data_IF_674231679529
#
_entry.id   IF_674231679529
#
_cell.length_a   1.000
_cell.length_b   1.000
_cell.length_c   1.000
_cell.angle_alpha   90.00
_cell.angle_beta   90.00
_cell.angle_gamma   90.00
#
_symmetry.space_group_name_H-M   'P 1'
#
loop_
_entity.id
_entity.type
_entity.pdbx_description
1 polymer ?
#
# COMPACT_ATOMS: atom_id res chain seq x y z
N UNK A 1 0.32 13.72 19.78
CA UNK A 1 -0.93 14.34 19.43
C UNK A 1 -1.72 12.86 18.56
N UNK A 2 -2.93 12.45 18.36
CA UNK A 2 -3.63 11.42 18.38
C UNK A 2 -3.37 11.43 17.03
N UNK A 3 -3.51 10.21 16.28
CA UNK A 3 -3.16 10.16 14.61
C UNK A 3 -4.29 10.44 13.83
N UNK A 4 -5.71 10.87 14.84
CA UNK A 4 -6.41 11.26 13.89
C UNK A 4 -6.42 12.84 13.85
N UNK A 5 -5.55 13.41 15.09
CA UNK A 5 -5.16 15.23 14.74
C UNK A 5 -4.17 14.95 13.35
N UNK A 6 -3.15 14.21 13.43
CA UNK A 6 -2.18 14.20 12.26
C UNK A 6 -2.96 14.19 11.45
N UNK A 7 -3.62 13.24 10.88
CA UNK A 7 -4.68 12.82 9.70
C UNK A 7 -5.31 14.17 9.30
N UNK A 8 -5.49 14.67 10.10
CA UNK A 8 -6.96 15.80 9.85
C UNK A 8 -5.87 17.10 9.57
N UNK A 9 -4.54 17.52 9.71
CA UNK A 9 -3.85 18.58 9.84
C UNK A 9 -2.94 17.95 8.20
N UNK A 10 -2.71 16.91 8.15
CA UNK A 10 -2.15 16.00 7.04
C UNK A 10 -3.32 16.98 5.57
N UNK A 11 -4.49 16.17 5.81
CA UNK A 11 -5.31 16.52 5.03
C UNK A 11 -5.63 18.06 4.57
N UNK A 12 -5.64 19.35 5.54
CA UNK A 12 -5.57 20.37 5.43
C UNK A 12 -4.20 21.04 4.56
N UNK A 13 -3.24 20.40 4.96
CA UNK A 13 -2.46 20.86 4.07
C UNK A 13 -1.97 20.41 3.08
N UNK A 14 -2.67 19.07 2.01
CA UNK A 14 -2.96 18.72 1.15
C UNK A 14 -3.99 19.60 0.37
N UNK A 15 -4.68 20.06 0.93
CA UNK A 15 -6.15 21.02 0.04
C UNK A 15 -5.54 22.20 -0.12
N UNK A 16 -4.77 22.71 0.48
CA UNK A 16 -4.04 24.09 0.50
C UNK A 16 -3.07 23.97 -0.62
N UNK A 17 -1.70 22.70 -0.79
CA UNK A 17 -1.08 22.57 -1.63
C UNK A 17 -1.72 22.26 -3.13
N UNK A 18 -2.73 21.51 -3.14
CA UNK A 18 -3.54 21.03 -4.37
C UNK A 18 -4.25 22.03 -4.65
N UNK A 19 -4.48 23.38 -3.84
CA UNK A 19 -4.80 24.40 -5.11
C UNK A 19 -4.11 25.46 -5.60
N UNK A 20 -2.41 25.58 -5.23
CA UNK A 20 -1.89 25.81 -6.11
C UNK A 20 -1.56 25.52 -7.58
N UNK A 21 -1.02 26.49 -8.43
CA UNK A 21 -1.08 26.06 -9.85
C UNK A 21 -0.06 25.08 -10.17
N UNK A 22 1.23 24.74 -9.24
CA UNK A 22 1.83 23.45 -9.32
C UNK A 22 0.89 22.06 -9.23
N UNK A 23 -0.17 22.06 -7.94
CA UNK A 23 -0.92 21.25 -7.26
C UNK A 23 -1.57 20.63 -8.22
N UNK A 24 -2.60 22.06 -8.51
CA UNK A 24 -3.45 21.44 -9.72
C UNK A 24 -3.21 21.09 -10.82
N UNK A 25 -1.61 21.41 -11.71
CA UNK A 25 -1.82 20.66 -12.82
C UNK A 25 -0.87 19.56 -12.83
N UNK A 26 -0.29 19.13 -11.71
CA UNK A 26 0.51 18.06 -11.01
C UNK A 26 -0.25 16.57 -11.40
N UNK A 27 -0.16 16.01 -11.87
CA UNK A 27 -0.46 14.22 -12.75
C UNK A 27 -0.17 13.66 -11.76
N UNK A 28 -1.14 12.86 -10.93
CA UNK A 28 -0.82 11.73 -9.77
C UNK A 28 -0.85 10.47 -10.50
N UNK A 29 0.11 9.28 -10.34
CA UNK A 29 -0.28 8.15 -11.02
C UNK A 29 0.00 6.66 -9.63
N UNK A 30 -1.14 6.26 -9.49
CA UNK A 30 -0.88 4.98 -8.69
C UNK A 30 -0.17 3.99 -9.22
N UNK A 31 0.98 3.62 -9.13
CA UNK A 31 1.74 2.64 -9.73
C UNK A 31 1.71 1.35 -9.03
N UNK A 32 0.22 0.35 -9.15
CA UNK A 32 -0.33 0.00 -8.28
C UNK A 32 -1.44 -1.16 -9.27
N UNK A 33 -1.47 -2.55 -8.92
CA UNK A 33 -2.39 -3.31 -9.50
C UNK A 33 -3.85 -3.76 -8.93
N UNK A 34 -3.27 -3.54 -6.82
CA UNK A 34 -3.88 -4.05 -6.29
C UNK A 34 -4.92 -3.51 -6.04
N UNK A 35 -6.80 -4.20 -5.81
CA UNK A 35 -7.84 -3.45 -5.87
C UNK A 35 -7.81 -2.86 -4.88
N UNK A 36 -7.56 -3.01 -3.43
CA UNK A 36 -7.91 -2.39 -2.43
C UNK A 36 -6.65 -0.81 -2.24
N UNK A 37 -5.69 -1.28 -2.57
CA UNK A 37 -4.87 -0.17 -2.93
C UNK A 37 -5.26 1.07 -3.77
N UNK A 38 -6.19 0.92 -4.70
CA UNK A 38 -7.26 1.69 -5.76
C UNK A 38 -8.32 2.27 -4.74
N UNK A 39 -8.95 1.47 -4.09
CA UNK A 39 -9.88 1.57 -3.19
C UNK A 39 -9.70 2.79 -1.96
N UNK A 40 -8.45 2.66 -1.21
CA UNK A 40 -7.92 3.25 -0.38
C UNK A 40 -7.23 4.63 -0.78
N UNK A 41 -7.11 4.74 -2.52
CA UNK A 41 -6.66 6.09 -3.19
C UNK A 41 -8.18 6.47 -3.30
N UNK A 42 -9.17 6.13 -3.61
CA UNK A 42 -10.36 6.60 -3.92
C UNK A 42 -11.02 7.32 -2.74
N UNK A 43 -10.87 6.86 -1.80
CA UNK A 43 -11.41 7.28 -0.07
C UNK A 43 -10.41 8.27 -0.22
N UNK A 44 -9.25 8.73 -0.32
CA UNK A 44 -8.19 9.51 -0.10
C UNK A 44 -8.98 10.89 -0.99
N UNK A 45 -8.72 10.39 -2.36
CA UNK A 45 -9.78 11.37 -3.08
C UNK A 45 -10.78 12.24 -2.49
N UNK A 46 -11.67 11.60 -2.04
CA UNK A 46 -12.79 11.65 -1.67
C UNK A 46 -12.35 12.86 -0.17
N UNK A 47 -11.67 12.11 0.71
CA UNK A 47 -11.40 13.02 2.32
C UNK A 47 -10.89 14.04 1.87
N UNK A 48 -9.60 14.09 0.66
CA UNK A 48 -9.02 15.73 0.63
C UNK A 48 -10.26 16.55 -0.36
N UNK A 49 -10.99 15.93 -1.20
CA UNK A 49 -12.24 16.61 -1.45
C UNK A 49 -12.25 16.68 -2.91
N UNK A 50 -13.29 17.02 -3.45
CA UNK A 50 -13.95 16.97 -4.63
C UNK A 50 -12.92 17.38 -5.53
N UNK A 51 -12.71 16.54 -6.74
CA UNK A 51 -11.34 17.03 -8.19
C UNK A 51 -10.27 17.42 -7.58
N UNK A 52 -9.76 17.91 -6.13
CA UNK A 52 -8.48 18.34 -5.82
C UNK A 52 -7.27 17.44 -6.13
N UNK A 53 -7.70 16.10 -5.72
CA UNK A 53 -6.71 14.71 -5.66
C UNK A 53 -7.59 13.90 -7.20
N UNK A 54 -6.48 13.77 -8.18
CA UNK A 54 -7.17 13.06 -9.21
C UNK A 54 -6.16 11.79 -9.55
N UNK A 55 -6.07 10.49 -9.51
CA UNK A 55 -4.98 9.99 -10.25
C UNK A 55 -5.19 9.34 -11.61
N UNK A 56 -4.36 9.20 -12.44
CA UNK A 56 -4.44 7.59 -13.13
C UNK A 56 -3.90 6.42 -12.13
N UNK A 57 -3.94 5.30 -12.84
CA UNK A 57 -3.15 4.05 -12.91
C UNK A 57 -2.52 3.54 -13.80
N UNK A 58 -1.56 3.33 -13.03
CA UNK A 58 -0.38 2.62 -14.43
C UNK A 58 0.75 1.74 -13.55
N UNK A 59 0.66 0.51 -14.28
CA UNK A 59 1.56 -0.41 -13.82
C UNK A 59 2.68 -1.36 -14.61
N UNK A 60 3.51 -1.44 -13.92
CA UNK A 60 4.72 -2.47 -14.96
C UNK A 60 4.73 -4.10 -14.16
N UNK A 61 4.82 -5.01 -14.86
CA UNK A 61 5.35 -6.25 -13.93
C UNK A 61 6.79 -6.18 -14.37
N UNK A 62 7.28 -6.35 -12.69
CA UNK A 62 8.61 -7.03 -12.46
C UNK A 62 8.25 -8.43 -11.64
N UNK A 63 9.78 -8.97 -11.87
CA UNK A 63 9.25 -10.32 -11.39
C UNK A 63 10.32 -10.42 -9.76
N UNK A 64 9.01 -10.25 -9.03
CA UNK A 64 9.47 -9.68 -7.47
C UNK A 64 9.53 -10.72 -6.53
N UNK A 65 9.55 -12.00 -7.17
CA UNK A 65 10.39 -13.49 -6.64
C UNK A 65 12.16 -13.20 -6.41
N UNK A 66 12.59 -12.77 -7.81
CA UNK A 66 13.91 -12.32 -7.83
C UNK A 66 14.15 -11.40 -7.18
N UNK A 67 13.65 -10.31 -6.32
CA UNK A 67 14.09 -9.54 -5.23
C UNK A 67 14.00 -10.46 -3.70
N UNK A 68 14.58 -10.65 -3.18
CA UNK A 68 14.94 -11.24 -1.87
C UNK A 68 15.95 -9.69 -0.62
N UNK A 69 15.39 -9.89 0.46
CA UNK A 69 16.11 -9.33 1.46
C UNK A 69 15.28 -10.45 2.68
N UNK A 70 16.63 -10.09 4.09
CA UNK A 70 16.18 -10.71 5.26
C UNK A 70 15.53 -9.67 5.89
N UNK A 71 15.90 -8.53 5.63
CA UNK A 71 14.72 -7.73 6.79
C UNK A 71 13.96 -7.07 5.80
N UNK A 72 12.63 -7.19 6.34
CA UNK A 72 11.35 -6.95 5.73
C UNK A 72 11.47 -5.50 5.25
N UNK A 73 11.63 -4.27 6.16
CA UNK A 73 11.74 -2.64 5.60
C UNK A 73 12.46 -2.76 4.31
N UNK A 74 14.04 -3.38 4.15
CA UNK A 74 14.33 -3.57 2.94
C UNK A 74 14.05 -4.20 1.72
N UNK A 75 13.16 -5.04 1.72
CA UNK A 75 12.63 -5.70 1.03
C UNK A 75 11.49 -4.96 0.30
N UNK A 76 10.54 -4.06 1.22
CA UNK A 76 9.25 -3.57 0.61
C UNK A 76 10.09 -2.06 -0.49
N UNK A 77 10.81 -1.96 0.42
CA UNK A 77 11.54 -0.75 0.12
C UNK A 77 11.96 -0.83 -1.56
N UNK A 78 12.99 -1.59 -1.50
CA UNK A 78 13.51 -2.32 -2.67
C UNK A 78 12.59 -2.43 -4.07
N UNK A 79 11.51 -3.05 -3.59
CA UNK A 79 10.60 -3.62 -4.28
C UNK A 79 10.04 -2.34 -4.40
N UNK A 80 9.11 -1.43 -3.93
CA UNK A 80 8.80 -0.19 -4.31
C UNK A 80 9.41 0.56 -5.32
N UNK A 81 10.81 0.95 -5.37
CA UNK A 81 11.67 1.72 -6.02
C UNK A 81 11.39 0.53 -7.59
N UNK A 82 11.97 -0.33 -7.51
CA UNK A 82 11.66 -1.19 -8.58
C UNK A 82 10.51 -1.38 -9.19
N UNK A 83 9.42 -1.26 -8.90
CA UNK A 83 8.13 -0.94 -9.55
C UNK A 83 7.98 0.16 -10.21
N UNK A 84 8.62 1.32 -9.32
CA UNK A 84 8.59 2.98 -9.78
C UNK A 84 9.38 2.76 -11.46
N UNK A 85 10.78 1.61 -10.92
CA UNK A 85 12.09 2.45 -12.21
C UNK A 85 11.17 1.32 -13.43
N UNK A 86 10.86 0.49 -13.61
CA UNK A 86 9.85 -0.32 -14.25
C UNK A 86 8.34 0.38 -15.25
N UNK A 87 7.77 1.11 -14.50
CA UNK A 87 6.59 2.09 -14.64
C UNK A 87 7.55 3.28 -15.70
N UNK A 88 8.70 3.49 -15.25
CA UNK A 88 9.12 4.96 -15.58
C UNK A 88 9.68 4.67 -16.79
N UNK A 89 10.68 3.00 -17.27
CA UNK A 89 11.26 2.59 -18.72
C UNK A 89 9.88 2.53 -19.12
N UNK A 90 8.51 1.72 -18.76
CA UNK A 90 7.26 1.47 -19.69
C UNK A 90 7.27 3.37 -20.28
N UNK A 91 7.25 3.82 -19.09
CA UNK A 91 6.79 5.82 -19.89
C UNK A 91 7.56 5.75 -20.64
N UNK A 92 8.74 6.03 -20.87
CA UNK A 92 9.89 6.40 -21.37
C UNK A 92 9.96 5.81 -22.95
N UNK A 93 9.31 4.27 -23.43
CA UNK A 93 8.87 4.08 -24.19
C UNK A 93 7.52 4.47 -25.19
N UNK A 94 6.41 5.08 -24.57
CA UNK A 94 5.69 5.48 -24.82
C UNK A 94 5.46 6.73 -25.23
N UNK A 95 6.53 7.86 -24.60
CA UNK A 95 6.65 8.91 -24.69
C UNK A 95 6.93 9.62 -26.27
N UNK A 96 6.84 10.36 -26.84
CA UNK A 96 7.38 11.33 -27.86
C UNK A 96 8.95 12.09 -27.52
N UNK A 97 9.43 12.04 -28.11
CA UNK A 97 11.04 13.03 -28.12
C UNK A 97 10.88 14.26 -27.77
N UNK A 98 10.64 14.98 -26.77
CA UNK A 98 11.05 16.72 -26.00
C UNK A 98 9.84 16.16 -25.25
N UNK A 99 8.59 15.54 -24.93
CA UNK A 99 7.75 15.97 -24.27
C UNK A 99 8.39 15.86 -22.53
N UNK A 100 7.67 16.75 -21.61
CA UNK A 100 8.02 16.84 -20.52
C UNK A 100 6.84 16.31 -19.51
N UNK A 101 7.75 15.40 -18.76
CA UNK A 101 6.74 14.60 -18.09
C UNK A 101 6.43 15.00 -16.37
N UNK A 102 5.51 16.19 -16.25
CA UNK A 102 5.00 16.18 -14.76
C UNK A 102 4.08 15.26 -14.40
N UNK A 103 4.43 14.18 -13.49
CA UNK A 103 3.54 13.81 -12.85
C UNK A 103 4.48 13.00 -11.69
N UNK A 104 4.31 12.68 -10.67
CA UNK A 104 4.36 11.90 -9.45
C UNK A 104 3.52 10.42 -9.30
N UNK A 105 4.20 9.79 -9.72
CA UNK A 105 4.07 8.43 -9.37
C UNK A 105 4.53 8.03 -8.19
N UNK A 106 2.99 7.57 -7.33
CA UNK A 106 3.17 6.61 -5.82
C UNK A 106 3.54 5.09 -6.29
N UNK A 107 4.31 4.25 -5.91
CA UNK A 107 4.50 3.31 -5.34
C UNK A 107 4.70 2.24 -4.26
N UNK A 108 3.91 1.10 -4.02
CA UNK A 108 4.16 0.32 -2.89
C UNK A 108 4.12 -1.20 -2.89
N UNK A 109 5.06 -1.27 -1.88
CA UNK A 109 5.23 -2.38 -1.46
C UNK A 109 4.39 -3.01 -0.39
N UNK A 110 4.37 -4.20 0.56
CA UNK A 110 4.19 -5.14 1.71
C UNK A 110 3.88 -6.18 1.72
N UNK A 111 4.75 -6.38 2.72
CA UNK A 111 4.64 -8.01 3.21
C UNK A 111 3.81 -8.32 4.31
N UNK A 112 3.66 -9.45 5.23
CA UNK A 112 3.61 -9.99 6.53
C UNK A 112 4.20 -10.40 7.00
N UNK A 113 5.07 -9.86 8.31
CA UNK A 113 5.83 -11.12 8.99
C UNK A 113 4.92 -11.79 9.96
N UNK A 114 5.16 -13.16 10.23
CA UNK A 114 4.38 -13.55 11.60
C UNK A 114 6.00 -14.56 12.00
N UNK A 115 5.78 -14.66 13.42
CA UNK A 115 7.15 -15.25 13.87
C UNK A 115 8.22 -15.76 13.25
N UNK A 116 8.70 -14.56 12.56
CA UNK A 116 9.96 -14.10 12.26
C UNK A 116 9.96 -14.08 10.71
N UNK A 117 9.02 -14.64 10.41
CA UNK A 117 9.04 -15.04 9.15
C UNK A 117 8.35 -13.96 8.03
N UNK A 118 8.98 -13.63 6.78
CA UNK A 118 8.17 -13.19 5.89
C UNK A 118 6.85 -14.15 5.02
N UNK A 119 6.18 -13.85 5.45
CA UNK A 119 4.75 -14.53 4.67
C UNK A 119 4.49 -13.54 3.57
N UNK A 120 4.81 -14.25 2.21
CA UNK A 120 4.24 -13.90 0.76
C UNK A 120 2.20 -14.20 0.44
N UNK A 121 2.19 -13.82 -0.71
CA UNK A 121 0.63 -14.76 -0.96
C UNK A 121 0.83 -15.79 -0.80
N UNK A 122 -0.15 -16.37 -0.40
CA UNK A 122 -0.46 -17.98 0.05
C UNK A 122 -0.45 -19.09 -1.44
N UNK A 123 0.15 -19.69 -1.75
CA UNK A 123 0.46 -20.09 -3.31
C UNK A 123 -1.21 -21.72 -3.27
N UNK A 124 -1.14 -22.22 -1.80
CA UNK A 124 -2.22 -23.67 -1.77
C UNK A 124 -3.18 -23.28 -0.75
N UNK A 125 -4.00 -23.83 0.12
CA UNK A 125 -5.50 -24.09 -0.12
C UNK A 125 -4.59 -24.23 1.53
N UNK A 126 -3.66 -25.07 1.79
CA UNK A 126 -3.38 -25.53 2.91
C UNK A 126 -2.75 -24.43 3.74
N UNK A 127 -1.14 -23.96 2.92
CA UNK A 127 -0.55 -22.99 3.44
C UNK A 127 -1.71 -21.55 3.50
N UNK A 128 -2.66 -21.04 3.03
CA UNK A 128 -4.00 -20.25 3.75
C UNK A 128 -4.29 -20.47 4.79
N UNK A 129 -4.77 -21.77 4.90
CA UNK A 129 -4.96 -22.04 6.14
C UNK A 129 -4.17 -21.86 7.29
N UNK A 130 -3.21 -22.27 7.03
CA UNK A 130 -1.89 -22.20 7.93
C UNK A 130 -1.51 -20.93 8.67
N UNK A 131 -1.07 -20.02 7.63
CA UNK A 131 -1.24 -18.85 7.99
C UNK A 131 -1.97 -18.14 8.90
N UNK A 132 -3.49 -17.86 7.73
CA UNK A 132 -4.59 -17.17 9.01
C UNK A 132 -4.64 -18.19 10.49
N UNK A 133 -4.74 -19.39 10.20
CA UNK A 133 -4.97 -20.09 12.02
C UNK A 133 -3.53 -19.69 13.06
N UNK A 134 -2.62 -19.42 12.09
CA UNK A 134 -1.60 -18.55 13.32
C UNK A 134 -1.68 -17.34 14.08
N UNK A 135 -2.54 -16.61 13.29
CA UNK A 135 -2.61 -15.05 14.26
C UNK A 135 -3.16 -14.98 15.04
N UNK A 136 -3.66 -16.28 15.35
CA UNK A 136 -4.61 -16.33 17.23
C UNK A 136 -3.77 -16.49 17.93
N UNK A 137 -2.26 -17.48 17.78
CA UNK A 137 -0.93 -18.09 18.39
C UNK A 137 -0.51 -16.78 18.98
N UNK A 138 -0.13 -16.39 17.88
CA UNK A 138 1.32 -15.09 17.81
C UNK A 138 0.52 -13.93 16.55
N UNK A 139 0.46 -12.71 16.83
CA UNK A 139 0.53 -11.45 16.80
C UNK A 139 1.41 -11.31 15.40
N UNK A 140 0.17 -10.98 14.15
CA UNK A 140 1.52 -10.45 12.80
C UNK A 140 1.99 -9.15 12.61
N UNK A 141 2.42 -9.33 11.86
CA UNK A 141 2.89 -7.63 11.89
C UNK A 141 2.45 -7.27 9.93
N UNK A 142 2.06 -6.10 9.81
CA UNK A 142 2.71 -5.39 8.28
C UNK A 142 3.54 -4.93 7.98
N UNK A 143 4.66 -5.16 7.28
CA UNK A 143 5.77 -4.36 6.68
C UNK A 143 5.24 -3.62 5.54
N UNK A 144 5.27 -2.48 4.86
CA UNK A 144 4.82 -1.65 3.88
C UNK A 144 5.97 -0.25 3.77
N UNK A 145 5.93 -0.37 2.72
CA UNK A 145 6.72 0.54 1.76
C UNK A 145 5.85 1.39 0.49
N UNK A 146 6.07 3.09 0.83
CA UNK A 146 5.08 3.82 -0.18
C UNK A 146 6.48 4.77 -0.60
N UNK A 147 6.67 4.83 -2.19
CA UNK A 147 7.48 5.88 -2.49
C UNK A 147 6.48 6.51 -3.51
N UNK A 148 7.47 8.16 -3.89
CA UNK A 148 6.12 8.66 -4.15
C UNK A 148 7.99 9.59 -5.34
N UNK A 149 7.81 8.78 -6.44
CA UNK A 149 8.11 9.50 -7.51
C UNK A 149 8.17 10.76 -8.55
N UNK A 150 8.87 11.81 -7.93
CA UNK A 150 8.93 12.81 -9.17
C UNK A 150 9.40 12.33 -10.86
N UNK A 151 8.70 12.17 -11.61
CA UNK A 151 9.38 11.55 -12.90
C UNK A 151 9.63 12.25 -13.89
N UNK A 152 9.75 13.74 -13.80
CA UNK A 152 10.42 14.66 -14.19
C UNK A 152 11.57 14.81 -13.88
N UNK A 153 11.82 15.08 -12.76
CA UNK A 153 13.29 15.28 -11.87
C UNK A 153 13.63 14.17 -11.68
N UNK A 154 12.91 12.83 -11.68
CA UNK A 154 13.89 11.64 -10.66
C UNK A 154 13.66 11.62 -9.05
N UNK A 155 13.26 12.95 -8.38
CA UNK A 155 13.76 12.95 -6.91
C UNK A 155 12.49 11.42 -6.46
N UNK A 156 12.86 11.10 -5.32
CA UNK A 156 12.29 10.15 -4.94
C UNK A 156 12.07 10.17 -3.26
N UNK A 157 10.83 10.02 -2.80
CA UNK A 157 10.67 10.48 -1.27
C UNK A 157 10.13 8.64 -0.88
N UNK A 158 10.38 8.32 0.14
CA UNK A 158 9.61 6.95 0.57
C UNK A 158 9.67 7.35 2.39
N UNK A 159 8.32 6.19 2.72
CA UNK A 159 8.35 6.15 3.94
C UNK A 159 8.17 4.50 4.66
N UNK A 160 8.71 3.75 5.03
CA UNK A 160 8.14 2.37 5.62
C UNK A 160 7.33 2.75 6.96
N UNK A 161 5.66 1.73 6.55
CA UNK A 161 5.33 1.30 7.17
C UNK A 161 5.24 0.06 8.23
N UNK A 162 4.42 0.20 9.38
CA UNK A 162 4.70 -1.09 10.02
C UNK A 162 3.37 -0.91 10.90
N UNK A 163 2.51 -1.90 11.16
CA UNK A 163 1.44 -2.24 12.19
C UNK A 163 1.29 -3.61 12.78
N UNK A 164 0.96 -3.39 13.64
CA UNK A 164 0.72 -4.80 14.19
C UNK A 164 -0.45 -5.42 14.69
N UNK A 165 -0.92 -6.40 14.22
CA UNK A 165 -2.19 -6.60 14.71
C UNK A 165 -2.83 -8.46 15.41
N UNK A 166 -3.36 -8.27 15.97
CA UNK A 166 -3.66 -9.09 17.32
C UNK A 166 -5.53 -9.66 16.97
N UNK A 167 -5.03 -10.58 17.10
CA UNK A 167 -6.39 -12.09 16.84
C UNK A 167 -6.43 -12.81 17.94
N UNK A 168 -8.16 -12.60 17.97
CA UNK A 168 -8.67 -13.71 18.68
C UNK A 168 -8.77 -15.05 17.58
N UNK A 169 -9.02 -16.34 18.39
CA UNK A 169 -8.54 -17.55 17.10
C UNK A 169 -10.40 -17.58 16.41
N UNK A 170 -9.79 -17.67 14.79
CA UNK A 170 -10.44 -17.43 14.06
C UNK A 170 -10.75 -18.80 13.79
N UNK A 171 -12.24 -19.01 13.66
CA UNK A 171 -13.11 -20.65 13.52
C UNK A 171 -12.28 -21.44 12.38
N UNK A 172 -12.58 -22.60 12.35
CA UNK A 172 -12.14 -23.16 10.84
C UNK A 172 -12.41 -23.41 10.08
N UNK A 173 -14.15 -23.06 10.23
CA UNK A 173 -15.22 -22.88 9.33
C UNK A 173 -15.18 -21.55 8.13
N UNK A 174 -15.14 -20.29 9.53
CA UNK A 174 -14.12 -19.05 8.54
C UNK A 174 -13.09 -19.05 7.88
N UNK A 175 -12.10 -19.80 8.35
CA UNK A 175 -11.16 -20.05 7.77
C UNK A 175 -11.42 -20.40 5.99
N UNK A 176 -12.13 -21.94 6.18
CA UNK A 176 -12.42 -22.61 4.58
C UNK A 176 -13.16 -21.42 4.29
N UNK A 177 -14.16 -21.22 4.57
CA UNK A 177 -15.06 -20.00 3.60
C UNK A 177 -13.96 -18.85 3.06
N UNK A 178 -13.35 -18.02 3.69
CA UNK A 178 -11.97 -17.16 2.77
C UNK A 178 -11.47 -17.90 2.34
N UNK A 179 -11.01 -19.62 2.22
CA UNK A 179 -9.80 -19.88 1.67
C UNK A 179 -10.72 -20.53 0.15
N UNK A 180 -12.03 -20.63 -0.05
CA UNK A 180 -13.08 -21.01 -0.82
C UNK A 180 -13.89 -19.84 -1.76
N UNK A 181 -13.58 -18.88 -0.78
CA UNK A 181 -13.50 -17.23 -1.49
C UNK A 181 -12.42 -16.99 -2.61
N UNK A 182 -11.50 -17.30 -2.04
CA UNK A 182 -9.87 -17.07 -2.97
C UNK A 182 -9.17 -15.96 -2.82
N UNK A 183 -10.00 -15.03 -2.20
CA UNK A 183 -9.25 -12.98 -2.21
C UNK A 183 -7.87 -13.59 -0.96
N UNK A 184 -7.82 -14.62 -0.55
CA UNK A 184 -6.84 -14.85 0.54
C UNK A 184 -5.37 -14.83 -0.46
N UNK A 185 -5.90 -15.42 -1.75
CA UNK A 185 -4.71 -15.84 -2.44
C UNK A 185 -3.65 -14.43 -2.93
N UNK A 186 -4.25 -13.54 -3.13
CA UNK A 186 -3.70 -12.05 -3.65
C UNK A 186 -3.64 -11.28 -2.57
N UNK A 187 -3.17 -11.70 -0.98
CA UNK A 187 -2.97 -10.90 0.10
C UNK A 187 -2.02 -11.65 0.49
N UNK A 188 -1.16 -11.08 1.37
CA UNK A 188 0.43 -11.51 1.91
C UNK A 188 -0.04 -11.45 2.84
N UNK A 189 0.38 -12.80 3.13
CA UNK A 189 -0.23 -13.37 4.28
C UNK A 189 -1.73 -14.23 4.45
N UNK A 190 -2.25 -13.95 3.42
CA UNK A 190 -3.46 -14.11 3.19
C UNK A 190 -4.57 -13.23 4.28
N UNK A 191 -3.88 -12.04 4.85
CA UNK A 191 -4.31 -11.06 5.64
C UNK A 191 -5.44 -10.54 5.14
N UNK A 192 -6.40 -9.97 5.70
CA UNK A 192 -7.42 -9.61 5.04
C UNK A 192 -8.36 -8.91 6.31
N UNK A 193 -7.62 -8.15 6.96
CA UNK A 193 -8.41 -7.22 8.20
C UNK A 193 -9.77 -6.81 8.11
N UNK A 194 -9.93 -6.26 7.12
CA UNK A 194 -11.43 -5.63 6.42
C UNK A 194 -12.32 -6.64 6.01
N UNK A 195 -12.10 -8.06 5.78
CA UNK A 195 -12.68 -8.64 5.62
C UNK A 195 -14.24 -9.11 6.58
N UNK A 196 -15.22 -9.04 6.31
CA UNK A 196 -16.55 -9.23 7.02
C UNK A 196 -16.18 -10.10 8.12
N UNK A 197 -16.15 -11.60 7.12
CA UNK A 197 -15.69 -12.51 8.01
C UNK A 197 -13.99 -12.66 9.35
N UNK A 198 -13.68 -11.63 8.83
CA UNK A 198 -12.09 -11.70 9.80
C UNK A 198 -12.38 -10.56 10.50
N UNK A 199 -12.96 -9.15 10.32
CA UNK A 199 -13.24 -8.25 11.56
C UNK A 199 -13.65 -8.63 12.57
N UNK A 200 -14.44 -9.21 13.09
CA UNK A 200 -14.63 -9.63 14.85
C UNK A 200 -13.70 -10.10 15.32
N UNK A 201 -12.59 -10.92 14.60
CA UNK A 201 -11.94 -11.40 15.11
C UNK A 201 -10.60 -10.66 15.54
N UNK A 202 -10.79 -9.21 14.79
CA UNK A 202 -9.27 -8.46 15.23
C UNK A 202 -9.75 -7.76 16.67
N UNK A 203 -8.54 -8.27 17.65
CA UNK A 203 -8.91 -7.36 19.04
C UNK A 203 -8.23 -6.01 18.69
N UNK A 204 -7.18 -5.65 18.47
CA UNK A 204 -6.23 -4.81 17.94
C UNK A 204 -5.23 -4.51 16.99
N UNK A 205 -5.55 -3.41 16.16
CA UNK A 205 -4.67 -2.98 15.61
C UNK A 205 -3.43 -1.80 16.05
N UNK A 206 -2.23 -2.00 16.14
CA UNK A 206 -0.95 -1.18 16.24
C UNK A 206 -0.76 -0.46 15.32
N UNK A 207 -1.34 0.50 15.00
CA UNK A 207 -0.90 1.44 13.31
C UNK A 207 -2.38 1.76 12.62
N UNK A 208 -2.06 1.82 11.31
CA UNK A 208 -3.58 1.84 10.98
C UNK A 208 -4.37 1.43 9.98
N UNK A 209 -5.64 1.06 10.11
CA UNK A 209 -6.13 0.15 9.11
C UNK A 209 -5.82 0.37 7.63
N UNK A 210 -5.78 1.68 7.27
CA UNK A 210 -4.97 1.97 5.64
C UNK A 210 -3.44 1.41 5.57
N UNK A 211 -3.00 1.33 6.63
CA UNK A 211 -1.61 0.71 6.78
C UNK A 211 -1.72 -0.74 6.30
N UNK A 212 -2.72 -1.64 6.91
CA UNK A 212 -2.63 -2.69 7.48
C UNK A 212 -2.66 -3.30 6.06
N UNK A 213 -4.03 -2.64 5.41
CA UNK A 213 -4.45 -2.75 4.10
C UNK A 213 -3.47 -2.38 2.65
N UNK A 214 -2.31 -1.83 3.08
CA UNK A 214 -1.74 -1.62 2.06
C UNK A 214 -1.76 -0.36 1.49
N UNK A 215 -2.03 0.61 2.01
CA UNK A 215 -1.16 2.30 1.69
C UNK A 215 -2.46 2.23 2.86
N UNK A 216 -1.20 3.38 3.69
CA UNK A 216 -1.06 4.19 4.95
C UNK A 216 -1.48 5.58 4.16
N UNK A 217 -2.78 5.84 3.97
CA UNK A 217 -3.63 7.26 3.22
C UNK A 217 -2.72 8.60 3.94
N UNK A 218 -2.09 8.64 5.42
CA UNK A 218 -1.67 9.79 5.88
C UNK A 218 0.22 9.99 5.80
N UNK A 219 0.55 8.74 5.15
CA UNK A 219 1.93 8.56 4.82
C UNK A 219 1.94 9.35 3.24
N UNK A 220 0.95 9.33 2.44
CA UNK A 220 0.65 9.26 1.19
C UNK A 220 0.61 11.00 0.80
N UNK A 221 -0.31 11.42 1.79
CA UNK A 221 -0.63 12.59 2.16
C UNK A 221 0.81 13.46 2.10
N UNK A 222 1.58 13.26 3.69
CA UNK A 222 2.90 13.31 3.72
C UNK A 222 4.13 13.71 3.20
N UNK A 223 4.20 12.34 1.91
CA UNK A 223 5.04 12.68 1.08
C UNK A 223 4.65 13.20 -0.03
N UNK A 224 3.47 13.36 -0.35
CA UNK A 224 2.82 14.22 -1.60
C UNK A 224 3.25 15.57 -1.31
N UNK A 225 2.83 15.82 -0.10
CA UNK A 225 3.11 17.35 0.44
C UNK A 225 4.68 17.85 0.11
N UNK A 226 5.89 17.06 -0.17
CA UNK A 226 7.06 17.40 -0.13
C UNK A 226 7.30 18.07 -1.52
N UNK A 227 6.84 18.16 -2.58
CA UNK A 227 6.71 17.82 -4.09
C UNK A 227 6.14 19.17 -4.46
N UNK A 228 5.11 19.64 -3.51
CA UNK A 228 4.56 20.63 -3.60
C UNK A 228 5.23 22.33 -3.31
#
# INVERSE_FOLDING_TARGET
>A
MSATKVGADLLQRARVLLRTPRGANTRVILGSSSKIRRKLMDELCEEVGENLLRYDVLTADIDEKAIRRKDPSELVTVLAKAKAEAIKKKMKLLQEPGQELEALLITCDQVVVHEGRILEKPETAEEAREFIAGYARNPCSTVGAVAVTDLGTGRVELEVDEAHIHFTPIPADTVDALVEEGEVFWCAGGLMVEHEMVQPHVTKIEGTMDGVMGLPKARVLGLLSKFY
#
